data_IF_067472756469
#
_entry.id   IF_067472756469
#
_cell.length_a   1.000
_cell.length_b   1.000
_cell.length_c   1.000
_cell.angle_alpha   90.00
_cell.angle_beta   90.00
_cell.angle_gamma   90.00
#
_symmetry.space_group_name_H-M   'P 1'
#
loop_
_entity.id
_entity.type
_entity.pdbx_description
1 polymer ?
#
# COMPACT_ATOMS: atom_id res chain seq x y z
N UNK A 1 18.50 16.40 0.92
CA UNK A 1 16.74 16.05 -0.28
C UNK A 1 15.70 15.97 0.75
N UNK A 2 14.39 16.32 0.55
CA UNK A 2 13.16 16.66 1.41
C UNK A 2 12.66 15.42 1.21
N UNK A 3 11.42 14.94 2.51
CA UNK A 3 10.37 14.22 1.89
C UNK A 3 9.30 14.47 0.91
N UNK A 4 9.26 14.04 -0.37
CA UNK A 4 8.76 13.96 -1.45
C UNK A 4 6.93 13.51 -1.35
N UNK A 5 5.69 14.07 -1.23
CA UNK A 5 4.78 13.41 -1.07
C UNK A 5 3.95 13.47 -2.44
N UNK A 6 2.99 12.32 -2.78
CA UNK A 6 2.20 12.73 -4.15
C UNK A 6 0.30 12.29 -3.37
N UNK A 7 -0.26 13.30 -3.55
CA UNK A 7 -2.15 12.87 -3.55
C UNK A 7 -2.28 11.27 -4.87
N UNK A 8 -2.71 10.71 -3.77
CA UNK A 8 -3.68 9.63 -4.58
C UNK A 8 -5.04 8.88 -4.13
N UNK A 9 -5.81 8.14 -4.68
CA UNK A 9 -6.52 7.30 -4.06
C UNK A 9 -6.58 5.96 -4.10
N UNK A 10 -6.11 5.68 -2.74
CA UNK A 10 -6.26 3.89 -2.53
C UNK A 10 -8.05 3.63 -2.72
N UNK A 11 -8.02 2.17 -3.37
CA UNK A 11 -9.11 1.57 -4.00
C UNK A 11 -9.23 0.66 -3.39
N UNK A 12 -10.14 0.05 -2.65
CA UNK A 12 -10.46 -1.57 -2.04
C UNK A 12 -10.98 -2.49 -3.04
N UNK A 13 -11.37 -3.55 -2.96
CA UNK A 13 -11.70 -4.83 -4.05
C UNK A 13 -12.89 -4.44 -4.36
N UNK A 14 -14.15 -3.81 -3.21
CA UNK A 14 -15.51 -3.15 -3.53
C UNK A 14 -15.49 -1.78 -4.42
N UNK A 15 -14.27 -1.32 -4.88
CA UNK A 15 -14.59 0.43 -5.49
C UNK A 15 -14.82 1.07 -4.63
N UNK A 16 -14.77 0.90 -3.09
CA UNK A 16 -14.33 1.81 -2.05
C UNK A 16 -13.27 2.46 -2.29
N UNK A 17 -13.50 4.02 -1.78
CA UNK A 17 -12.10 4.38 -2.18
C UNK A 17 -11.90 5.88 -1.23
N UNK A 18 -10.51 6.15 -1.11
CA UNK A 18 -10.21 7.21 0.19
C UNK A 18 -8.86 7.65 -0.38
N UNK A 19 -8.94 9.13 -0.52
CA UNK A 19 -7.99 10.38 -0.34
C UNK A 19 -6.91 10.03 0.48
N UNK A 20 -5.68 9.38 -0.03
CA UNK A 20 -4.15 9.61 0.53
C UNK A 20 -2.87 10.11 0.58
N UNK A 21 -2.13 10.73 1.07
CA UNK A 21 -1.20 11.36 0.90
C UNK A 21 -0.19 10.43 0.91
N UNK A 22 0.59 9.97 -0.19
CA UNK A 22 1.86 8.68 -0.12
C UNK A 22 3.33 9.81 0.07
N UNK A 23 3.66 8.91 0.80
CA UNK A 23 5.48 9.74 1.07
C UNK A 23 5.79 8.58 -0.53
N UNK A 24 7.03 9.12 -0.95
CA UNK A 24 7.69 8.78 -1.91
C UNK A 24 8.96 7.66 -1.46
N UNK A 25 8.88 7.18 -1.63
CA UNK A 25 10.09 6.10 -0.91
C UNK A 25 10.58 4.96 -1.52
N UNK A 26 11.69 4.77 -2.50
CA UNK A 26 12.21 3.75 -2.86
C UNK A 26 12.47 3.07 -2.59
N UNK A 27 13.37 3.09 -1.45
CA UNK A 27 13.78 1.99 -0.52
C UNK A 27 12.13 0.94 -0.08
N UNK A 28 10.74 1.17 -0.08
CA UNK A 28 10.30 0.55 0.23
C UNK A 28 9.33 -0.56 -0.94
N UNK A 29 9.32 -1.98 -0.59
CA UNK A 29 9.01 -2.57 -1.43
C UNK A 29 7.50 -2.92 -1.63
N UNK A 30 7.14 -2.79 -0.70
CA UNK A 30 5.29 -2.81 -0.67
C UNK A 30 5.15 -0.99 0.18
N UNK A 31 3.63 -0.71 -0.57
CA UNK A 31 3.16 0.16 0.20
C UNK A 31 2.28 -0.08 1.27
N UNK A 32 2.67 1.28 2.20
CA UNK A 32 1.68 1.06 3.50
C UNK A 32 0.83 2.18 3.56
N UNK A 33 -0.48 1.74 4.49
CA UNK A 33 -1.56 2.01 4.16
C UNK A 33 -2.07 1.84 6.06
N UNK A 34 -2.27 3.44 6.63
CA UNK A 34 -3.08 3.42 7.88
C UNK A 34 -4.06 2.75 7.84
N UNK A 35 -4.55 1.97 8.90
CA UNK A 35 -5.21 1.18 9.61
C UNK A 35 -6.31 1.27 9.81
N UNK A 36 -7.04 2.62 9.33
CA UNK A 36 -8.42 3.36 9.43
C UNK A 36 -8.30 3.64 7.50
N UNK A 37 -7.60 3.92 7.29
CA UNK A 37 -7.68 3.62 5.34
C UNK A 37 -8.31 2.60 5.56
N UNK A 38 -6.72 1.76 5.75
CA UNK A 38 -7.77 -0.07 5.73
C UNK A 38 -8.73 -0.69 6.07
N UNK A 39 -9.18 -0.20 6.99
CA UNK A 39 -10.88 -0.49 7.13
C UNK A 39 -11.85 -0.14 6.45
N UNK A 40 -11.85 1.16 6.25
CA UNK A 40 -12.50 2.05 5.36
C UNK A 40 -12.98 1.79 4.19
N UNK A 41 -11.56 1.19 3.36
CA UNK A 41 -11.58 0.48 1.98
C UNK A 41 -12.06 -0.76 1.76
N UNK A 42 -12.00 -1.68 3.27
CA UNK A 42 -12.34 -2.85 3.81
C UNK A 42 -11.17 -4.11 2.71
N UNK A 43 -10.39 -3.50 2.62
CA UNK A 43 -9.49 -4.69 2.67
C UNK A 43 -9.12 -6.19 3.40
N UNK A 44 -9.35 -6.97 3.35
CA UNK A 44 -8.97 -7.95 4.05
C UNK A 44 -7.87 -8.85 3.80
N UNK A 45 -7.01 -9.09 5.15
CA UNK A 45 -5.40 -9.80 4.79
C UNK A 45 -5.48 -11.18 3.89
N UNK A 46 -4.86 -11.20 2.77
CA UNK A 46 -4.63 -12.50 1.86
C UNK A 46 -3.63 -13.34 1.95
N UNK A 47 -2.36 -12.23 2.81
CA UNK A 47 -1.19 -13.32 3.20
C UNK A 47 -0.43 -13.13 4.51
N UNK A 48 0.61 -13.59 4.95
CA UNK A 48 1.61 -13.12 5.68
C UNK A 48 2.81 -12.95 5.55
N UNK A 49 3.47 -11.74 5.43
CA UNK A 49 5.34 -11.64 5.15
C UNK A 49 5.68 -11.38 6.98
N UNK A 50 7.11 -11.31 6.65
CA UNK A 50 7.77 -10.82 7.60
C UNK A 50 8.56 -9.54 6.87
N UNK A 51 8.84 -8.64 7.68
CA UNK A 51 8.83 -6.83 7.07
C UNK A 51 10.46 -6.98 7.83
N UNK A 52 11.68 -6.24 7.46
CA UNK A 52 12.76 -5.88 8.12
C UNK A 52 12.46 -4.18 7.92
N UNK A 53 12.72 -3.57 9.25
CA UNK A 53 12.30 -2.24 9.31
C UNK A 53 13.84 -1.40 9.44
N UNK A 54 13.90 -0.36 9.20
CA UNK A 54 15.11 0.33 9.21
C UNK A 54 16.03 0.08 10.07
N UNK A 55 15.42 0.00 11.57
CA UNK A 55 16.09 -0.12 12.97
C UNK A 55 16.41 -1.93 12.87
N UNK A 56 16.16 -2.42 11.85
CA UNK A 56 17.21 -4.04 11.70
C UNK A 56 15.99 -5.05 12.27
N UNK A 57 14.96 -4.57 12.87
CA UNK A 57 13.61 -5.66 13.81
C UNK A 57 12.99 -6.31 12.41
N UNK A 58 12.83 -7.66 12.66
CA UNK A 58 11.53 -8.24 12.05
C UNK A 58 10.47 -8.14 12.50
N UNK A 59 9.08 -7.90 11.98
CA UNK A 59 7.77 -7.70 11.91
C UNK A 59 6.98 -8.70 10.96
N UNK A 60 5.82 -9.88 11.76
CA UNK A 60 4.88 -9.84 10.55
C UNK A 60 3.94 -8.87 10.54
N UNK A 61 2.90 -8.62 9.49
CA UNK A 61 2.46 -8.23 9.16
C UNK A 61 1.67 -8.76 7.53
N UNK A 62 0.32 -9.08 8.02
CA UNK A 62 -0.93 -9.08 7.18
C UNK A 62 -0.85 -7.86 5.43
N UNK A 63 -0.60 -8.60 4.68
CA UNK A 63 -1.06 -8.43 3.32
C UNK A 63 -1.75 -8.45 2.26
N UNK A 64 -2.37 -7.26 2.13
CA UNK A 64 -3.72 -7.36 0.88
C UNK A 64 -2.99 -7.19 -0.31
N UNK A 65 -4.35 -6.55 -1.92
CA UNK A 65 -4.29 -6.19 -2.79
C UNK A 65 -5.16 -4.88 -2.63
N UNK A 66 -4.52 -3.64 -2.98
CA UNK A 66 -5.62 -2.85 -3.04
C UNK A 66 -5.00 -2.18 -4.92
N UNK A 67 -6.07 -1.22 -5.09
CA UNK A 67 -5.76 -0.39 -6.45
C UNK A 67 -5.58 1.09 -5.99
N UNK A 68 -4.14 1.56 -6.86
CA UNK A 68 -4.61 3.23 -6.76
C UNK A 68 -4.78 3.92 -7.71
N UNK A 69 -5.05 4.79 -7.80
CA UNK A 69 -5.44 5.75 -9.40
C UNK A 69 -4.64 7.36 -8.54
N UNK A 70 -3.56 7.81 -9.87
CA UNK A 70 -3.06 8.83 -9.91
C UNK A 70 -3.35 9.47 -10.66
N UNK A 71 -4.01 10.76 -10.94
CA UNK A 71 -3.93 11.31 -11.98
C UNK A 71 -5.31 11.00 -12.99
N UNK A 72 -6.59 10.23 -11.84
CA UNK A 72 -7.84 9.40 -12.21
C UNK A 72 -7.98 8.47 -12.97
N UNK A 73 -6.39 7.92 -13.31
CA UNK A 73 -6.38 6.43 -13.82
C UNK A 73 -6.22 5.48 -12.66
N UNK A 74 -6.81 4.31 -12.86
CA UNK A 74 -6.45 3.09 -11.87
C UNK A 74 -5.17 2.50 -12.50
N UNK A 75 -4.00 2.63 -12.04
CA UNK A 75 -3.02 1.98 -12.33
C UNK A 75 -2.64 0.54 -10.88
N UNK A 76 -2.22 -0.67 -11.81
CA UNK A 76 -1.77 -1.91 -10.55
C UNK A 76 -0.02 -1.06 -10.66
N UNK A 77 0.19 -0.44 -9.18
CA UNK A 77 1.71 -0.39 -8.80
C UNK A 77 2.09 -1.74 -9.35
N UNK A 78 3.11 -1.43 -10.81
CA UNK A 78 4.17 -2.61 -11.30
C UNK A 78 5.54 -2.39 -10.07
N UNK A 79 5.47 -2.62 -9.03
CA UNK A 79 6.68 -3.04 -7.85
C UNK A 79 7.08 -4.65 -9.01
N UNK A 80 7.88 -4.96 -9.05
CA UNK A 80 8.35 -6.26 -9.81
C UNK A 80 7.97 -7.40 -8.60
N UNK A 81 6.71 -7.86 -8.67
CA UNK A 81 6.06 -9.23 -7.70
C UNK A 81 5.55 -9.74 -9.37
N UNK A 82 5.40 -10.92 -9.28
CA UNK A 82 4.84 -12.07 -10.23
C UNK A 82 3.82 -11.95 -10.83
N UNK A 83 2.88 -10.97 -9.57
CA UNK A 83 1.18 -11.28 -9.50
C UNK A 83 0.65 -10.06 -10.00
N UNK A 84 1.10 -8.82 -10.01
CA UNK A 84 0.54 -7.52 -10.36
C UNK A 84 -0.32 -6.82 -9.66
N UNK A 85 -0.27 -7.20 -8.26
CA UNK A 85 -1.27 -6.84 -7.18
C UNK A 85 -0.52 -5.96 -6.37
N UNK A 86 -1.05 -4.64 -5.73
CA UNK A 86 -0.46 -3.65 -5.03
C UNK A 86 -0.62 -3.91 -3.82
N UNK A 87 0.22 -4.42 -2.82
CA UNK A 87 0.30 -5.47 -1.68
C UNK A 87 0.29 -3.78 -0.56
N UNK A 88 -0.99 -3.78 -0.16
CA UNK A 88 -0.77 -2.74 1.12
C UNK A 88 -0.79 -3.73 2.17
N UNK A 89 -0.06 -3.01 3.02
CA UNK A 89 0.64 -3.78 4.47
C UNK A 89 -0.46 -2.45 5.57
N UNK A 90 -1.26 -3.76 6.74
CA UNK A 90 -1.67 -2.80 7.82
C UNK A 90 -0.51 -2.50 8.29
N UNK A 91 -0.75 -1.24 9.30
CA UNK A 91 0.51 -0.82 10.01
C UNK A 91 0.23 -1.61 11.50
#
# INVERSE_FOLDING_TARGET
>A
MGLVYIEGKAIGPTGISREVRFLVNSGATHSLLPPDVWQAIQLEPKRRATFVLADGTSIDRNISECYRAAAGRPYPFRGRDESGGCGGIKL
#
